data_IF_879909837179
#
_entry.id   IF_879909837179
#
_cell.length_a   1.000
_cell.length_b   1.000
_cell.length_c   1.000
_cell.angle_alpha   90.00
_cell.angle_beta   90.00
_cell.angle_gamma   90.00
#
_symmetry.space_group_name_H-M   'P 1'
#
loop_
_entity.id
_entity.type
_entity.pdbx_description
1 polymer ?
#
# COMPACT_ATOMS: atom_id res chain seq x y z
N UNK A 1 -10.85 71.80 5.65
CA UNK A 1 -9.31 70.81 6.61
C UNK A 1 -9.59 69.42 5.45
N UNK A 2 -8.80 69.24 4.90
CA UNK A 2 -9.18 68.50 3.39
C UNK A 2 -9.33 66.87 3.65
N UNK A 3 -10.08 66.63 4.40
CA UNK A 3 -10.16 64.94 4.56
C UNK A 3 -11.08 64.19 3.00
N UNK A 4 -11.30 64.55 2.29
CA UNK A 4 -11.72 64.07 1.24
C UNK A 4 -11.22 63.98 0.03
N UNK A 5 -9.56 64.68 -0.28
CA UNK A 5 -8.23 64.62 -0.74
C UNK A 5 -7.55 63.17 -0.87
N UNK A 6 -7.65 62.15 0.30
CA UNK A 6 -6.54 61.75 0.69
C UNK A 6 -7.16 60.09 0.15
N UNK A 7 -8.50 59.63 -0.16
CA UNK A 7 -9.35 58.52 -0.54
C UNK A 7 -8.98 58.26 -1.54
N UNK A 8 -9.36 59.40 -2.63
CA UNK A 8 -8.82 59.45 -4.12
C UNK A 8 -7.30 59.08 -4.67
N UNK A 9 -5.85 59.32 -3.94
CA UNK A 9 -4.61 58.91 -4.13
C UNK A 9 -4.47 57.21 -3.81
N UNK A 10 -4.95 56.42 -3.41
CA UNK A 10 -4.96 55.25 -3.33
C UNK A 10 -5.50 54.13 -4.35
N UNK A 11 -5.69 54.49 -5.07
CA UNK A 11 -6.00 53.73 -6.37
C UNK A 11 -5.27 53.63 -7.87
N UNK A 12 -4.32 54.87 -7.27
CA UNK A 12 -3.30 55.49 -8.92
C UNK A 12 -2.04 54.54 -8.76
N UNK A 13 -1.93 53.47 -7.50
CA UNK A 13 -0.39 53.46 -6.81
C UNK A 13 -0.53 51.61 -7.05
N UNK A 14 -1.52 50.77 -7.68
CA UNK A 14 -2.33 49.43 -8.34
C UNK A 14 -1.43 49.20 -9.52
N UNK A 15 -0.08 49.04 -9.26
CA UNK A 15 0.30 48.62 -11.07
C UNK A 15 0.04 47.02 -10.49
N UNK A 16 -1.11 46.84 -11.33
CA UNK A 16 -1.84 45.07 -11.28
C UNK A 16 -0.68 44.43 -12.08
N UNK A 17 -0.34 43.20 -11.53
CA UNK A 17 0.20 42.55 -12.75
C UNK A 17 -0.40 42.71 -14.31
N UNK A 18 0.56 42.42 -15.15
CA UNK A 18 0.48 42.46 -16.47
C UNK A 18 -0.20 40.76 -17.13
N UNK A 19 -0.91 40.82 -17.88
CA UNK A 19 -1.64 39.23 -18.34
C UNK A 19 -0.30 38.71 -19.07
N UNK A 20 0.78 39.30 -19.86
CA UNK A 20 1.97 39.09 -20.25
C UNK A 20 2.63 38.30 -18.93
N UNK A 21 2.49 38.70 -18.21
CA UNK A 21 3.60 38.28 -16.79
C UNK A 21 2.87 36.96 -16.75
N UNK A 22 1.45 36.96 -16.75
CA UNK A 22 1.12 35.66 -16.22
C UNK A 22 0.77 34.54 -17.48
N UNK A 23 1.16 34.52 -18.52
CA UNK A 23 1.02 34.15 -19.40
C UNK A 23 2.64 33.69 -19.73
N UNK A 24 3.58 33.72 -19.51
CA UNK A 24 4.85 33.49 -19.80
C UNK A 24 5.35 32.85 -18.18
N UNK A 25 4.98 32.94 -17.52
CA UNK A 25 5.20 32.14 -16.28
C UNK A 25 4.13 30.86 -16.35
N UNK A 26 2.70 30.77 -16.79
CA UNK A 26 2.20 29.84 -17.17
C UNK A 26 2.81 28.78 -18.29
N UNK A 27 3.48 29.40 -19.32
CA UNK A 27 4.44 28.85 -20.70
C UNK A 27 5.64 27.36 -19.90
N UNK A 28 6.32 28.69 -19.02
CA UNK A 28 7.45 28.09 -18.37
C UNK A 28 6.90 26.55 -17.60
N UNK A 29 5.82 26.58 -16.51
CA UNK A 29 5.49 25.81 -16.02
C UNK A 29 5.22 24.97 -16.86
N UNK A 30 3.96 25.08 -17.85
CA UNK A 30 3.91 24.19 -18.25
C UNK A 30 4.73 23.26 -19.11
N UNK A 31 6.21 23.60 -19.71
CA UNK A 31 7.25 22.96 -20.26
C UNK A 31 7.99 21.83 -18.92
N UNK A 32 7.83 22.99 -17.63
CA UNK A 32 8.61 21.72 -16.80
C UNK A 32 7.85 20.81 -16.30
N UNK A 33 6.29 20.85 -16.57
CA UNK A 33 5.36 19.97 -16.26
C UNK A 33 5.57 18.54 -17.47
N UNK A 34 5.57 19.03 -18.13
CA UNK A 34 5.76 18.01 -19.30
C UNK A 34 6.61 17.22 -19.10
N UNK A 35 8.31 17.68 -18.83
CA UNK A 35 8.96 17.16 -18.34
C UNK A 35 9.55 16.13 -17.13
N UNK A 36 8.73 16.90 -16.03
CA UNK A 36 8.59 16.16 -15.05
C UNK A 36 7.84 15.09 -14.60
N UNK A 37 6.50 15.02 -14.87
CA UNK A 37 5.38 14.36 -14.98
C UNK A 37 5.54 13.04 -15.44
N UNK A 38 6.16 12.22 -16.66
CA UNK A 38 6.66 10.84 -16.56
C UNK A 38 7.55 10.45 -15.80
N UNK A 39 8.52 11.36 -15.11
CA UNK A 39 9.77 10.91 -14.42
C UNK A 39 9.36 10.67 -13.00
N UNK A 40 8.29 11.49 -12.43
CA UNK A 40 7.23 11.68 -11.13
C UNK A 40 6.67 9.90 -11.20
N UNK A 41 6.10 10.08 -12.31
CA UNK A 41 5.14 8.60 -12.50
C UNK A 41 5.43 7.42 -12.12
N UNK A 42 6.85 7.30 -12.88
CA UNK A 42 7.79 6.17 -12.93
C UNK A 42 8.05 5.81 -11.29
N UNK A 43 8.61 7.22 -10.28
CA UNK A 43 9.03 6.93 -9.12
C UNK A 43 8.16 6.83 -8.01
N UNK A 44 6.70 7.09 -8.55
CA UNK A 44 5.55 6.88 -7.52
C UNK A 44 4.98 5.17 -7.63
N UNK A 45 5.41 5.01 -9.06
CA UNK A 45 4.75 2.94 -9.18
C UNK A 45 6.14 2.14 -8.34
N UNK A 46 6.79 2.45 -8.33
CA UNK A 46 8.33 1.96 -7.16
C UNK A 46 8.13 2.20 -6.28
N UNK A 47 7.78 3.12 -6.22
CA UNK A 47 7.44 2.92 -4.50
C UNK A 47 6.06 2.55 -3.81
N UNK A 48 5.13 2.51 -4.70
CA UNK A 48 4.53 1.84 -4.79
C UNK A 48 4.50 0.42 -4.59
N UNK A 49 5.22 -0.32 -5.24
CA UNK A 49 6.04 -1.79 -5.46
C UNK A 49 6.55 -2.22 -4.42
N UNK A 50 7.40 -1.33 -3.69
CA UNK A 50 8.35 -1.03 -2.62
C UNK A 50 7.51 -1.50 -1.36
N UNK A 51 6.12 -0.29 -1.25
CA UNK A 51 5.28 -0.38 0.31
C UNK A 51 4.66 -1.51 0.10
N UNK A 52 4.07 -1.89 -1.17
CA UNK A 52 3.41 -3.38 -1.07
C UNK A 52 4.08 -4.74 -0.72
N UNK A 53 5.49 -4.69 -0.83
CA UNK A 53 6.61 -5.57 -1.24
C UNK A 53 7.12 -5.86 0.74
N UNK A 54 6.87 -4.87 1.28
CA UNK A 54 7.47 -4.53 2.96
C UNK A 54 6.15 -4.82 3.63
N UNK A 55 4.90 -4.61 3.04
CA UNK A 55 3.60 -4.85 3.78
C UNK A 55 3.64 -6.13 3.97
N UNK A 56 3.65 -6.48 2.58
CA UNK A 56 3.67 -7.87 2.61
C UNK A 56 4.77 -8.97 3.50
N UNK A 57 5.59 -8.52 3.46
CA UNK A 57 7.08 -9.22 4.32
C UNK A 57 6.89 -8.88 5.39
N UNK A 58 5.98 -8.19 6.40
CA UNK A 58 5.81 -7.99 7.79
C UNK A 58 4.75 -8.88 7.85
N UNK A 59 3.89 -9.41 7.11
CA UNK A 59 2.74 -10.67 6.79
C UNK A 59 3.30 -11.79 7.25
N UNK A 60 4.25 -11.80 5.74
CA UNK A 60 5.23 -13.15 6.01
C UNK A 60 5.85 -13.57 7.18
N UNK A 61 6.34 -12.45 8.13
CA UNK A 61 7.45 -12.40 9.34
C UNK A 61 5.92 -13.17 10.39
N UNK A 62 4.76 -12.36 10.25
CA UNK A 62 3.96 -12.61 10.92
C UNK A 62 3.50 -14.11 11.17
N UNK A 63 3.01 -14.77 10.11
CA UNK A 63 2.47 -15.70 9.55
C UNK A 63 3.59 -16.86 10.02
N UNK A 64 4.93 -16.52 9.70
CA UNK A 64 6.13 -17.62 9.86
C UNK A 64 6.28 -17.65 11.46
N UNK A 65 5.88 -16.57 12.17
CA UNK A 65 6.18 -16.26 13.80
C UNK A 65 5.24 -17.12 14.11
N UNK A 66 4.18 -17.02 13.71
CA UNK A 66 2.55 -17.50 14.65
C UNK A 66 2.93 -19.21 14.38
N UNK A 67 2.89 -20.21 13.33
CA UNK A 67 3.39 -21.52 12.58
C UNK A 67 4.52 -21.68 13.12
N UNK A 68 5.39 -21.05 13.99
CA UNK A 68 6.45 -21.53 14.53
C UNK A 68 6.13 -21.57 15.95
N UNK A 69 5.23 -21.04 16.51
CA UNK A 69 4.67 -20.76 18.10
C UNK A 69 4.17 -21.88 18.19
N UNK A 70 2.88 -22.52 16.67
CA UNK A 70 1.95 -23.52 17.19
C UNK A 70 2.75 -24.69 17.26
N UNK A 71 4.18 -24.71 16.55
CA UNK A 71 5.02 -26.12 16.16
C UNK A 71 5.85 -26.32 17.32
N UNK A 72 6.25 -25.28 18.50
CA UNK A 72 6.62 -25.43 19.49
C UNK A 72 5.45 -25.93 20.84
N UNK A 73 4.33 -25.51 20.60
CA UNK A 73 3.03 -25.54 21.48
C UNK A 73 2.38 -27.00 21.48
N UNK A 74 2.98 -28.02 20.59
CA UNK A 74 2.44 -29.37 19.80
C UNK A 74 1.28 -30.21 20.89
N UNK A 75 0.54 -29.48 20.04
CA UNK A 75 -1.16 -30.53 21.03
C UNK A 75 -1.21 -31.85 19.60
N UNK A 76 -0.77 -33.64 20.17
CA UNK A 76 -0.19 -34.50 19.92
C UNK A 76 -1.43 -34.88 18.55
N UNK A 77 -2.25 -33.85 17.95
CA UNK A 77 -2.92 -34.27 16.57
C UNK A 77 -1.90 -34.06 15.13
N UNK A 78 -0.65 -33.29 15.33
CA UNK A 78 -0.37 -33.06 13.46
C UNK A 78 -0.74 -32.21 12.66
N UNK A 79 -1.67 -31.62 13.07
CA UNK A 79 -2.41 -30.26 12.14
C UNK A 79 -2.00 -29.32 12.62
N UNK A 80 -1.69 -28.01 11.77
CA UNK A 80 -1.89 -26.82 12.30
C UNK A 80 -3.13 -26.65 12.85
N UNK A 81 -3.42 -25.96 13.75
CA UNK A 81 -4.90 -25.54 14.62
C UNK A 81 -4.97 -23.99 13.44
N UNK A 82 -6.00 -23.49 13.93
CA UNK A 82 -6.30 -22.17 13.59
C UNK A 82 -5.29 -21.23 13.69
N UNK A 83 -4.67 -20.94 12.93
CA UNK A 83 -3.47 -20.00 13.27
C UNK A 83 -3.97 -18.37 13.10
N UNK A 84 -5.09 -17.92 12.25
CA UNK A 84 -5.61 -17.07 11.81
C UNK A 84 -5.73 -15.45 12.52
N UNK A 85 -6.09 -16.15 14.19
CA UNK A 85 -5.94 -15.22 14.99
C UNK A 85 -4.71 -14.80 15.60
N UNK A 86 -3.69 -15.66 15.73
CA UNK A 86 -2.39 -15.40 15.87
C UNK A 86 -1.41 -14.51 14.66
N UNK A 87 -1.84 -14.89 13.63
CA UNK A 87 -1.08 -14.11 12.40
C UNK A 87 -2.08 -12.34 12.62
N UNK A 88 -2.90 -12.40 12.79
CA UNK A 88 -3.64 -11.27 13.06
C UNK A 88 -2.75 -10.14 14.26
N UNK A 89 -2.25 -10.86 15.38
CA UNK A 89 -2.27 -10.79 16.84
C UNK A 89 -0.63 -10.22 15.70
N UNK A 90 0.26 -11.20 15.58
CA UNK A 90 1.50 -10.50 15.27
C UNK A 90 1.73 -9.70 13.97
N UNK A 91 0.63 -9.92 13.02
CA UNK A 91 0.59 -8.34 12.26
C UNK A 91 0.33 -6.99 13.30
N UNK A 92 -0.60 -6.80 14.12
CA UNK A 92 -0.51 -6.40 15.01
C UNK A 92 0.44 -5.67 15.38
N UNK A 93 1.43 -6.45 16.40
CA UNK A 93 2.82 -6.15 16.92
C UNK A 93 3.68 -5.51 16.05
N UNK A 94 3.85 -6.01 14.85
CA UNK A 94 5.13 -5.94 13.75
C UNK A 94 4.98 -4.33 13.09
N UNK A 95 3.13 -4.20 13.13
CA UNK A 95 2.62 -2.70 12.27
C UNK A 95 2.42 -1.68 13.38
N UNK A 96 2.03 -1.81 14.56
CA UNK A 96 1.65 -1.18 15.47
C UNK A 96 0.16 -0.92 14.81
N UNK A 97 -0.59 -2.01 14.41
CA UNK A 97 -2.02 -1.80 14.07
C UNK A 97 -2.30 -0.84 12.34
N UNK A 98 -1.07 -0.66 11.71
CA UNK A 98 -1.45 0.16 11.12
C UNK A 98 -2.20 -0.94 9.55
N UNK A 99 -1.71 -1.64 9.78
CA UNK A 99 -2.06 -2.77 8.06
C UNK A 99 -3.33 -3.08 7.63
N UNK A 100 -3.52 -2.22 6.70
CA UNK A 100 -4.57 -1.87 6.13
C UNK A 100 -5.55 -2.80 5.09
N UNK A 101 -4.52 -3.56 4.19
CA UNK A 101 -4.62 -4.49 3.21
C UNK A 101 -4.98 -5.73 3.68
N UNK A 102 -5.86 -6.56 2.75
CA UNK A 102 -6.49 -7.97 2.91
C UNK A 102 -4.72 -9.05 2.90
N UNK A 103 -4.83 -9.95 3.41
CA UNK A 103 -3.69 -10.96 2.99
C UNK A 103 -4.20 -12.62 2.66
N UNK A 104 -3.57 -13.59 2.64
CA UNK A 104 -4.02 -14.98 1.80
C UNK A 104 -2.44 -15.47 2.29
N UNK A 105 -2.59 -16.45 3.29
CA UNK A 105 -1.65 -17.13 3.83
C UNK A 105 -2.01 -18.67 3.66
N UNK A 106 -1.00 -19.53 2.58
CA UNK A 106 -1.31 -21.14 2.67
C UNK A 106 0.15 -21.56 3.40
N UNK A 107 -0.40 -22.39 4.05
CA UNK A 107 0.81 -23.09 4.86
C UNK A 107 0.97 -24.38 4.79
N UNK A 108 2.29 -25.55 4.94
CA UNK A 108 2.15 -26.38 4.41
C UNK A 108 2.09 -27.09 6.30
N UNK A 109 1.16 -27.73 6.47
CA UNK A 109 0.75 -28.47 7.69
C UNK A 109 1.67 -29.61 8.59
N UNK A 110 2.87 -30.16 7.74
CA UNK A 110 3.34 -31.20 8.24
C UNK A 110 5.07 -30.63 8.61
N UNK A 111 5.40 -29.12 7.78
CA UNK A 111 6.69 -28.51 8.06
C UNK A 111 6.37 -27.21 8.78
N UNK A 112 5.11 -26.84 9.25
CA UNK A 112 4.69 -25.29 9.62
C UNK A 112 5.67 -24.30 8.88
N UNK A 113 5.67 -23.99 7.52
CA UNK A 113 6.04 -23.10 7.02
C UNK A 113 5.25 -22.41 5.72
N UNK A 114 5.19 -21.24 5.71
CA UNK A 114 4.95 -20.79 4.68
C UNK A 114 5.16 -20.86 3.19
N UNK A 115 3.90 -21.51 2.43
CA UNK A 115 4.60 -21.56 0.72
C UNK A 115 3.49 -20.85 0.39
N UNK A 116 2.72 -20.22 0.10
CA UNK A 116 2.66 -19.18 -0.14
C UNK A 116 1.60 -17.60 0.32
N UNK A 117 1.72 -16.92 -0.04
CA UNK A 117 1.02 -15.32 0.82
C UNK A 117 0.73 -14.63 -0.36
N UNK A 118 -0.26 -13.91 -0.23
CA UNK A 118 -0.84 -13.05 -1.13
C UNK A 118 -1.38 -11.51 0.03
N UNK A 119 -0.52 -10.73 -0.50
CA UNK A 119 -0.83 -9.38 0.58
C UNK A 119 -1.68 -8.70 -0.45
N UNK A 120 -2.78 -7.60 -0.49
CA UNK A 120 -3.18 -6.28 -1.28
C UNK A 120 -3.85 -5.15 -0.47
N UNK A 121 -3.02 -3.88 -0.76
CA UNK A 121 -3.57 -2.87 -0.24
C UNK A 121 -4.34 -1.72 -0.92
N UNK A 122 -5.16 -2.63 -1.48
CA UNK A 122 -6.14 -1.99 -2.63
C UNK A 122 -5.45 -1.34 -3.98
N UNK A 123 -4.58 -1.27 -4.06
CA UNK A 123 -3.18 -0.85 -5.12
C UNK A 123 -2.49 -1.89 -5.84
N UNK A 124 -2.26 -2.52 -5.06
CA UNK A 124 -1.09 -3.52 -5.71
C UNK A 124 -0.85 -4.66 -4.59
N UNK A 125 -0.48 -6.06 -5.54
CA UNK A 125 -0.41 -6.79 -4.54
C UNK A 125 1.21 -7.32 -4.90
N UNK A 126 1.34 -7.69 -3.85
CA UNK A 126 2.34 -8.62 -2.90
C UNK A 126 2.30 -10.14 -3.36
N UNK A 127 2.75 -11.04 -4.06
CA UNK A 127 2.60 -12.37 -3.55
C UNK A 127 3.89 -12.77 -3.80
N UNK A 128 3.96 -13.90 -2.21
CA UNK A 128 5.11 -15.04 -1.98
C UNK A 128 4.91 -16.01 -2.92
N UNK A 129 6.07 -17.05 -3.11
CA UNK A 129 5.79 -18.30 -3.48
C UNK A 129 7.07 -19.19 -3.15
N UNK A 130 7.24 -20.49 -2.92
CA UNK A 130 8.22 -20.91 -2.64
C UNK A 130 8.74 -22.03 -3.54
N UNK A 131 7.39 -21.92 -4.31
CA UNK A 131 7.64 -23.36 -5.26
C UNK A 131 7.07 -22.99 -6.91
N UNK A 132 7.22 -23.51 -7.74
CA UNK A 132 6.89 -23.17 -9.49
C UNK A 132 7.81 -22.11 -9.87
N UNK A 133 7.28 -21.16 -11.38
CA UNK A 133 8.18 -20.95 -11.82
C UNK A 133 8.03 -19.44 -11.40
N UNK A 134 7.22 -18.74 -10.38
CA UNK A 134 7.16 -17.72 -10.04
C UNK A 134 8.02 -18.12 -8.21
N UNK A 135 9.02 -18.77 -8.14
CA UNK A 135 9.25 -18.56 -7.14
C UNK A 135 10.28 -17.07 -6.88
N UNK A 136 9.66 -17.02 -5.37
CA UNK A 136 9.98 -15.73 -4.75
C UNK A 136 9.17 -14.66 -4.89
N UNK A 137 9.61 -13.37 -4.34
CA UNK A 137 8.61 -12.05 -4.44
C UNK A 137 7.83 -11.73 -5.90
N UNK A 138 6.85 -11.61 -5.98
CA UNK A 138 5.84 -10.70 -7.14
C UNK A 138 4.97 -9.81 -6.99
N UNK A 139 4.98 -8.52 -7.59
CA UNK A 139 3.79 -7.61 -7.55
C UNK A 139 3.57 -7.09 -8.55
N UNK A 140 2.24 -7.47 -8.37
CA UNK A 140 0.57 -6.81 -9.47
C UNK A 140 -0.26 -5.55 -9.08
N UNK A 141 -0.94 -5.73 -10.08
CA UNK A 141 -1.56 -4.40 -10.19
C UNK A 141 -2.88 -5.32 -9.61
N UNK A 142 -3.82 -4.39 -8.41
CA UNK A 142 -4.84 -4.71 -7.62
C UNK A 142 -6.24 -4.44 -8.53
N UNK A 143 -6.77 -6.01 -9.37
CA UNK A 143 -8.18 -6.41 -10.22
C UNK A 143 -7.88 -5.55 -11.64
N UNK A 144 -6.46 -6.86 -11.74
CA UNK A 144 -6.44 -7.44 -13.13
C UNK A 144 -6.71 -9.06 -12.92
N UNK A 145 -7.13 -9.41 -11.68
CA UNK A 145 -7.28 -11.37 -11.33
C UNK A 145 -8.67 -11.45 -12.54
N UNK A 146 -8.14 -11.80 -13.73
CA UNK A 146 -9.10 -12.37 -14.12
C UNK A 146 -8.78 -14.24 -14.93
N UNK A 147 -9.44 -14.67 -13.98
CA UNK A 147 -9.84 -16.33 -13.99
C UNK A 147 -8.56 -17.39 -14.41
N UNK A 148 -8.37 -17.71 -13.50
CA UNK A 148 -7.91 -19.06 -12.77
C UNK A 148 -8.62 -20.08 -11.82
N UNK A 149 -9.23 -21.24 -12.30
CA UNK A 149 -9.96 -22.00 -11.54
C UNK A 149 -9.60 -22.62 -10.13
N UNK A 150 -9.86 -22.26 -9.09
CA UNK A 150 -10.05 -23.46 -7.89
C UNK A 150 -8.69 -24.01 -7.28
N UNK A 151 -8.74 -24.44 -5.73
CA UNK A 151 -9.20 -24.08 -4.47
C UNK A 151 -8.88 -23.46 -3.97
N UNK A 152 -9.36 -22.91 -2.67
CA UNK A 152 -9.62 -21.96 -1.73
C UNK A 152 -9.57 -22.30 -0.64
N UNK A 153 -8.24 -21.63 0.44
CA UNK A 153 -8.89 -21.43 1.66
C UNK A 153 -8.08 -20.13 1.93
N UNK A 154 -9.58 -19.49 2.26
CA UNK A 154 -9.45 -17.93 2.10
C UNK A 154 -9.91 -17.42 3.46
N UNK A 155 -8.64 -17.47 4.26
CA UNK A 155 -9.07 -16.46 5.11
C UNK A 155 -9.28 -14.75 5.34
N UNK A 156 -10.32 -14.59 4.69
CA UNK A 156 -10.73 -13.08 4.64
C UNK A 156 -11.28 -12.71 6.41
N UNK A 157 -10.66 -11.72 6.77
CA UNK A 157 -11.60 -10.87 7.79
C UNK A 157 -10.93 -9.20 7.83
N UNK A 158 -12.00 -8.43 8.34
CA UNK A 158 -12.72 -7.06 7.67
C UNK A 158 -11.91 -6.05 7.94
N UNK A 159 -12.26 -4.92 6.91
CA UNK A 159 -12.52 -3.23 6.75
C UNK A 159 -12.61 -2.99 8.31
N UNK A 160 -11.80 -2.72 8.53
CA UNK A 160 -11.83 -1.51 9.53
C UNK A 160 -13.20 -0.33 9.55
N UNK A 161 -13.92 -0.39 10.89
CA UNK A 161 -15.28 0.07 10.25
C UNK A 161 -14.87 1.99 10.23
N UNK A 162 -15.15 2.46 9.09
CA UNK A 162 -15.20 4.26 9.33
C UNK A 162 -16.10 4.67 10.16
N UNK A 163 -15.34 6.16 11.12
CA UNK A 163 -16.03 6.13 12.69
C UNK A 163 -17.13 6.53 12.23
N UNK A 164 -17.47 6.79 14.04
CA UNK A 164 -17.99 7.49 15.14
C UNK A 164 -17.13 8.03 16.26
#
# INVERSE_FOLDING_TARGET
MNVMKKLKDSRKNKKGFTLVELIVVLVILAILMAILIPALTGYIRKAQDKQVLAEGRNVLMAAQTALSEQYEAKTDTGKIADVAADIVAEISDLTDGELTGSYEVVANPDTYKVESLKYDNGKKVAVYSTTGANKGWTVEKSSEAGVGDDPVVKASTPNPPAGE
#
